data_IF_994893069381
#
_entry.id   IF_994893069381
#
_cell.length_a   1.000
_cell.length_b   1.000
_cell.length_c   1.000
_cell.angle_alpha   90.00
_cell.angle_beta   90.00
_cell.angle_gamma   90.00
#
_symmetry.space_group_name_H-M   'P 1'
#
loop_
_entity.id
_entity.type
_entity.pdbx_description
1 polymer ?
#
# COMPACT_ATOMS: atom_id res chain seq x y z
N UNK A 1 -0.36 -19.24 -7.60
CA UNK A 1 -1.61 -18.12 -7.96
C UNK A 1 -0.94 -17.19 -6.70
N UNK A 2 -1.07 -17.03 -5.46
CA UNK A 2 -0.45 -16.59 -4.06
C UNK A 2 0.52 -16.09 -4.09
N UNK A 3 1.39 -15.52 -5.05
CA UNK A 3 2.37 -14.47 -4.96
C UNK A 3 2.29 -13.33 -5.08
N UNK A 4 2.37 -12.38 -4.60
CA UNK A 4 2.79 -10.78 -5.22
C UNK A 4 3.19 -10.64 -6.16
N UNK A 5 3.28 -9.51 -7.03
CA UNK A 5 1.62 -8.77 -7.22
C UNK A 5 0.93 -9.21 -7.49
N UNK A 6 0.53 -10.77 -7.64
CA UNK A 6 -0.70 -11.51 -8.06
C UNK A 6 -2.00 -11.35 -6.53
N UNK A 7 -2.86 -11.14 -6.59
CA UNK A 7 -3.76 -11.00 -5.48
C UNK A 7 -4.53 -12.39 -4.87
N UNK A 8 -3.92 -13.48 -5.62
CA UNK A 8 -4.95 -14.41 -4.81
C UNK A 8 -4.84 -14.90 -3.40
N UNK A 9 -3.88 -14.14 -2.64
CA UNK A 9 -3.99 -14.41 -1.47
C UNK A 9 -5.61 -13.99 -0.44
N UNK A 10 -5.97 -12.98 -0.89
CA UNK A 10 -6.98 -12.12 -0.56
C UNK A 10 -7.98 -12.07 -1.49
N UNK A 11 -8.29 -12.86 -2.85
CA UNK A 11 -9.30 -12.76 -3.73
C UNK A 11 -10.39 -12.82 -3.20
N UNK A 12 -11.12 -13.20 -1.99
CA UNK A 12 -12.58 -13.96 -1.66
C UNK A 12 -12.97 -12.32 -0.39
N UNK A 13 -11.95 -11.95 0.31
CA UNK A 13 -12.00 -11.10 1.28
C UNK A 13 -11.96 -9.63 0.74
N UNK A 14 -11.17 -9.37 -0.61
CA UNK A 14 -10.78 -7.98 -1.12
C UNK A 14 -12.34 -6.97 -1.47
N UNK A 15 -13.85 -8.30 -1.96
CA UNK A 15 -14.50 -7.83 -2.38
C UNK A 15 -15.39 -6.97 -0.91
N UNK A 16 -15.21 -7.36 0.64
CA UNK A 16 -15.94 -7.65 1.71
C UNK A 16 -15.23 -6.28 2.63
N UNK A 17 -14.02 -5.31 2.34
CA UNK A 17 -13.25 -4.44 2.74
C UNK A 17 -13.35 -3.23 1.63
N UNK A 18 -13.56 -2.15 2.80
CA UNK A 18 -13.41 -0.57 1.73
C UNK A 18 -12.08 -0.42 1.07
N UNK A 19 -12.00 -0.40 0.13
CA UNK A 19 -10.81 0.00 -0.49
C UNK A 19 -10.20 0.76 -0.11
N UNK A 20 -10.75 2.13 -0.30
CA UNK A 20 -11.16 3.08 -0.28
C UNK A 20 -10.19 3.45 1.05
N UNK A 21 -10.47 2.73 2.11
CA UNK A 21 -9.98 2.79 3.42
C UNK A 21 -8.99 2.01 3.84
N UNK A 22 -8.14 0.95 3.26
CA UNK A 22 -7.19 0.33 3.23
C UNK A 22 -5.94 0.26 2.85
N UNK A 23 -5.07 -0.36 2.93
CA UNK A 23 -3.60 0.04 2.68
C UNK A 23 -2.79 -1.21 2.87
N UNK A 24 -1.81 -1.39 1.99
CA UNK A 24 -1.20 -2.50 1.80
C UNK A 24 0.21 -1.45 2.29
N UNK A 25 1.07 -2.73 2.85
CA UNK A 25 2.29 -1.39 3.51
C UNK A 25 3.60 -2.76 3.42
N UNK A 26 4.55 -2.55 2.80
CA UNK A 26 5.65 -3.35 2.54
C UNK A 26 6.62 -2.74 1.76
N UNK A 27 7.99 -3.65 2.23
CA UNK A 27 9.24 -2.77 1.29
C UNK A 27 9.59 -2.93 0.06
N UNK A 28 9.25 -4.25 -0.56
CA UNK A 28 8.92 -4.44 -1.88
C UNK A 28 8.50 -3.74 -2.84
N UNK A 29 8.92 -3.71 -4.51
CA UNK A 29 8.04 -3.63 -5.59
C UNK A 29 7.00 -4.46 -5.52
N UNK A 30 7.20 -5.35 -5.67
CA UNK A 30 5.80 -6.36 -5.32
C UNK A 30 5.15 -5.99 -4.27
N UNK A 31 5.29 -5.72 -2.88
CA UNK A 31 4.16 -4.95 -2.33
C UNK A 31 2.92 -4.10 -2.52
N UNK A 32 3.92 -3.00 -3.23
CA UNK A 32 2.99 -2.04 -3.86
C UNK A 32 2.14 -2.38 -5.40
N UNK A 33 2.88 -3.07 -6.22
CA UNK A 33 2.10 -4.10 -7.28
C UNK A 33 0.92 -4.54 -6.88
N UNK A 34 0.97 -5.29 -5.43
CA UNK A 34 -0.02 -5.73 -5.27
C UNK A 34 -0.99 -5.24 -4.41
N UNK A 35 -0.59 -4.01 -4.23
CA UNK A 35 -1.68 -3.22 -3.14
C UNK A 35 -2.38 -2.46 -4.62
N UNK A 36 -1.50 -2.17 -5.04
CA UNK A 36 -2.08 -0.85 -6.78
C UNK A 36 -3.20 -2.31 -7.88
N UNK A 37 -2.97 -3.73 -7.84
CA UNK A 37 -3.70 -4.37 -8.44
C UNK A 37 -4.75 -4.98 -7.35
N UNK A 38 -4.96 -4.59 -6.04
CA UNK A 38 -6.33 -4.83 -4.95
C UNK A 38 -7.25 -3.42 -5.75
N UNK A 39 -6.29 -2.28 -5.93
CA UNK A 39 -7.43 -0.88 -5.91
C UNK A 39 -7.32 -0.17 -4.34
N UNK A 40 -6.02 -0.38 -3.69
CA UNK A 40 -5.53 0.15 -2.45
C UNK A 40 -4.83 1.21 -2.25
N UNK A 41 -4.50 1.38 -1.17
CA UNK A 41 -3.40 3.10 -1.20
C UNK A 41 -2.52 1.92 -0.65
N UNK A 42 -1.10 2.59 -1.32
CA UNK A 42 0.11 1.85 -1.21
C UNK A 42 1.11 2.53 -0.38
N UNK A 43 1.76 1.93 0.33
CA UNK A 43 2.87 2.31 1.57
C UNK A 43 4.18 1.87 1.22
N UNK A 44 5.42 2.47 0.44
CA UNK A 44 6.30 2.25 0.59
C UNK A 44 7.44 2.21 1.86
N UNK A 45 7.92 0.93 2.26
CA UNK A 45 8.60 1.29 3.64
C UNK A 45 10.59 1.56 2.96
N UNK A 46 10.62 2.47 2.90
CA UNK A 46 12.43 2.60 2.49
C UNK A 46 12.93 3.66 2.98
N UNK A 47 14.11 3.28 3.64
CA UNK A 47 15.12 4.77 4.16
C UNK A 47 15.41 5.53 3.01
N UNK A 48 15.22 5.38 2.07
CA UNK A 48 15.69 6.47 0.87
C UNK A 48 14.47 7.22 0.30
N UNK A 49 14.61 8.05 -0.16
CA UNK A 49 13.55 8.50 -1.42
C UNK A 49 13.78 8.44 -2.91
N UNK A 50 15.15 7.66 -2.73
CA UNK A 50 15.03 7.44 -4.43
C UNK A 50 14.69 5.82 -4.67
N UNK A 51 13.37 5.74 -4.97
CA UNK A 51 12.37 4.75 -5.79
C UNK A 51 12.87 4.52 -6.55
N UNK A 52 13.69 4.55 -7.53
CA UNK A 52 13.67 4.60 -9.15
C UNK A 52 13.78 3.42 -9.87
N UNK A 53 14.23 2.40 -9.00
CA UNK A 53 13.99 0.81 -8.76
C UNK A 53 13.04 0.02 -9.23
N UNK A 54 12.27 1.09 -8.50
CA UNK A 54 10.47 0.20 -8.39
C UNK A 54 9.99 0.23 -9.34
N UNK A 55 9.11 -0.85 -9.68
CA UNK A 55 8.61 -0.87 -11.42
C UNK A 55 6.96 -0.43 -10.70
N UNK A 56 6.53 -0.46 -9.77
CA UNK A 56 5.30 0.43 -9.35
C UNK A 56 5.36 1.59 -8.69
N UNK A 57 4.34 2.95 -9.13
CA UNK A 57 4.68 3.96 -8.35
C UNK A 57 3.84 3.79 -6.87
N UNK A 58 4.22 4.15 -5.35
CA UNK A 58 3.61 3.82 -4.37
C UNK A 58 2.85 5.27 -4.20
N UNK A 59 1.90 4.45 -3.33
CA UNK A 59 0.87 6.31 -3.43
C UNK A 59 1.88 6.83 -1.96
N UNK A 60 2.26 6.25 -1.29
CA UNK A 60 2.97 7.43 0.01
C UNK A 60 4.79 6.13 0.11
N UNK A 61 5.35 6.86 0.56
CA UNK A 61 7.02 6.41 0.88
C UNK A 61 6.97 6.82 2.60
N UNK A 62 7.18 6.00 3.01
CA UNK A 62 7.64 6.21 4.94
C UNK A 62 8.89 5.70 5.25
N UNK A 63 9.69 5.67 6.23
CA UNK A 63 10.78 5.85 6.28
C UNK A 63 11.13 4.31 7.53
N UNK A 64 9.54 4.41 8.40
CA UNK A 64 9.57 3.55 9.07
C UNK A 64 7.83 3.10 9.60
N UNK A 65 7.36 1.99 10.27
CA UNK A 65 5.92 1.83 10.41
C UNK A 65 5.24 2.85 11.35
N UNK A 66 6.11 3.85 12.00
CA UNK A 66 5.59 4.88 12.93
C UNK A 66 5.30 5.90 11.77
N UNK A 67 6.00 6.21 10.88
CA UNK A 67 5.35 7.09 9.91
C UNK A 67 4.13 6.69 8.89
N UNK A 68 4.45 5.62 8.61
CA UNK A 68 3.24 4.41 8.24
C UNK A 68 1.64 4.98 8.61
N UNK A 69 2.09 4.86 9.86
CA UNK A 69 1.17 4.63 10.81
C UNK A 69 0.02 6.27 10.98
N UNK A 70 1.14 6.92 10.86
CA UNK A 70 0.64 8.64 10.80
C UNK A 70 0.39 9.22 9.25
N UNK A 71 0.72 8.28 8.14
CA UNK A 71 0.02 8.55 6.42
C UNK A 71 -1.13 7.99 7.32
N UNK A 72 -1.29 6.67 7.21
CA UNK A 72 -2.83 6.44 7.73
C UNK A 72 -3.86 7.00 8.72
N UNK A 73 -3.39 7.61 9.61
CA UNK A 73 -4.13 8.34 10.26
C UNK A 73 -4.76 9.85 9.55
N UNK A 74 -3.75 9.95 9.24
CA UNK A 74 -3.94 11.48 8.68
C UNK A 74 -4.53 11.29 7.20
N UNK A 75 -4.45 10.59 6.60
CA UNK A 75 -5.42 9.73 5.08
C UNK A 75 -6.84 9.89 5.54
N UNK A 76 -6.81 9.06 6.72
CA UNK A 76 -8.57 8.71 7.02
C UNK A 76 -9.53 10.44 8.07
N UNK A 77 -8.07 11.48 8.38
CA UNK A 77 -8.87 12.66 9.13
C UNK A 77 -9.19 13.27 7.60
N UNK A 78 -8.73 13.22 6.91
CA UNK A 78 -8.68 14.44 5.46
C UNK A 78 -10.55 14.15 4.66
N UNK A 79 -10.89 12.49 5.00
CA UNK A 79 -11.68 12.50 3.88
C UNK A 79 -13.31 12.89 4.82
N UNK A 80 -13.47 13.65 5.95
CA UNK A 80 -14.31 14.55 6.53
C UNK A 80 -14.76 15.41 5.68
N UNK A 81 -14.42 16.16 4.57
CA UNK A 81 -15.08 17.20 4.46
C UNK A 81 -15.68 16.38 3.28
#
# INVERSE_FOLDING_TARGET
ECRKPKTGAVKEIIEQVDKEKSFVVGDKDTDIGFGKNLGVKTILLSSTEDISQFQWEPDFVAKNFSEAVDIILKTRRYNGK
#
